data_IF_888409198739
#
_entry.id   IF_888409198739
#
_cell.length_a   1.000
_cell.length_b   1.000
_cell.length_c   1.000
_cell.angle_alpha   90.00
_cell.angle_beta   90.00
_cell.angle_gamma   90.00
#
_symmetry.space_group_name_H-M   'P 1'
#
loop_
_entity.id
_entity.type
_entity.pdbx_description
1 polymer ?
#
# COMPACT_ATOMS: atom_id res chain seq x y z
N UNK A 1 19.84 -43.59 1.35
CA UNK A 1 19.31 -42.75 2.55
C UNK A 1 19.57 -41.30 2.47
N UNK A 2 18.65 -40.70 1.58
CA UNK A 2 19.05 -39.02 1.38
C UNK A 2 18.41 -38.71 2.46
N UNK A 3 19.57 -37.91 2.99
CA UNK A 3 18.85 -37.05 3.95
C UNK A 3 18.72 -35.40 3.36
N UNK A 4 16.90 -35.05 3.14
CA UNK A 4 16.51 -34.51 2.81
C UNK A 4 17.05 -32.91 3.76
N UNK A 5 17.95 -32.36 3.40
CA UNK A 5 19.12 -31.00 4.09
C UNK A 5 17.21 -30.07 4.49
N UNK A 6 16.81 -29.16 5.24
CA UNK A 6 16.28 -28.32 5.52
C UNK A 6 15.91 -27.38 4.48
N UNK A 7 15.99 -26.87 3.54
CA UNK A 7 16.44 -25.86 3.24
C UNK A 7 16.47 -24.56 4.16
N UNK A 8 17.03 -23.89 4.40
CA UNK A 8 17.10 -23.09 5.24
C UNK A 8 16.54 -21.19 4.84
N UNK A 9 15.64 -20.96 5.80
CA UNK A 9 14.81 -20.00 4.84
C UNK A 9 15.36 -19.28 4.33
N UNK A 10 14.84 -19.24 2.62
CA UNK A 10 15.97 -18.21 1.68
C UNK A 10 15.43 -16.97 2.57
N UNK A 11 16.23 -16.01 2.05
CA UNK A 11 15.95 -14.80 2.62
C UNK A 11 15.02 -13.76 1.60
N UNK A 12 13.46 -13.30 1.92
CA UNK A 12 12.61 -12.82 1.47
C UNK A 12 12.78 -11.06 1.53
N UNK A 13 12.66 -10.50 0.30
CA UNK A 13 12.93 -9.02 -0.16
C UNK A 13 11.29 -8.58 -0.31
N UNK A 14 10.93 -7.57 0.61
CA UNK A 14 9.36 -7.17 0.44
C UNK A 14 9.71 -5.95 -0.08
N UNK A 15 9.17 -5.17 -1.22
CA UNK A 15 8.88 -4.19 -1.45
C UNK A 15 7.47 -3.63 -1.08
N UNK A 16 7.73 -2.23 -0.07
CA UNK A 16 6.55 -1.44 -0.32
C UNK A 16 5.78 -1.21 -1.50
N UNK A 17 3.99 -0.65 -1.40
CA UNK A 17 3.54 -0.50 -2.79
C UNK A 17 2.52 0.77 -2.48
N UNK A 18 2.75 1.55 -3.22
CA UNK A 18 2.56 2.73 -3.14
C UNK A 18 0.43 2.83 -3.92
N UNK A 19 -0.08 2.41 -3.43
CA UNK A 19 -1.48 2.80 -4.57
C UNK A 19 -2.03 3.73 -4.70
N UNK A 20 -1.14 5.10 -4.75
CA UNK A 20 -1.74 6.04 -4.79
C UNK A 20 -1.25 6.53 -6.24
N UNK A 21 -0.99 6.01 -7.65
CA UNK A 21 -0.77 6.06 -8.56
C UNK A 21 -1.69 6.04 -9.93
N UNK A 22 -3.30 6.63 -9.40
CA UNK A 22 -4.01 6.69 -9.90
C UNK A 22 -5.26 7.79 -9.64
N UNK A 23 -6.30 8.67 -10.07
CA UNK A 23 -7.43 8.91 -9.62
C UNK A 23 -8.20 8.51 -8.81
N UNK A 24 -8.64 9.38 -7.34
CA UNK A 24 -9.66 9.25 -6.87
C UNK A 24 -10.42 10.02 -6.47
N UNK A 25 -11.88 10.06 -5.81
CA UNK A 25 -13.15 11.47 -5.61
C UNK A 25 -12.54 12.27 -4.67
N UNK A 26 -11.86 11.19 -3.55
CA UNK A 26 -11.25 12.20 -2.68
C UNK A 26 -10.08 12.97 -2.64
N UNK A 27 -9.02 12.14 -3.68
CA UNK A 27 -7.94 13.14 -4.04
C UNK A 27 -8.25 13.98 -5.04
N UNK A 28 -9.81 14.27 -5.91
CA UNK A 28 -9.63 14.48 -6.76
C UNK A 28 -10.45 16.22 -5.98
N UNK A 29 -11.19 16.06 -5.00
CA UNK A 29 -11.90 17.39 -4.29
C UNK A 29 -10.70 17.80 -3.28
N UNK A 30 -9.58 17.38 -2.76
CA UNK A 30 -8.31 17.71 -2.39
C UNK A 30 -7.71 18.58 -2.80
N UNK A 31 -6.81 18.07 -4.24
CA UNK A 31 -6.64 18.31 -5.01
C UNK A 31 -6.69 18.76 -6.46
N UNK A 32 -7.69 18.60 -7.13
CA UNK A 32 -8.03 18.97 -8.29
C UNK A 32 -8.21 17.69 -8.91
N UNK A 33 -9.35 18.07 -10.04
CA UNK A 33 -9.34 16.66 -10.92
C UNK A 33 -8.38 15.67 -11.48
N UNK A 34 -8.09 14.58 -11.74
CA UNK A 34 -7.49 13.65 -12.13
C UNK A 34 -6.09 13.73 -11.36
N UNK A 35 -5.92 14.02 -10.18
CA UNK A 35 -4.84 14.25 -9.03
C UNK A 35 -4.39 12.98 -8.88
N UNK A 36 -2.94 12.66 -8.73
CA UNK A 36 -2.20 11.33 -8.91
C UNK A 36 -1.23 12.13 -7.85
N UNK A 37 -0.17 10.57 -7.36
CA UNK A 37 1.16 11.46 -6.79
C UNK A 37 2.24 11.86 -8.02
N UNK A 38 1.98 11.87 -9.06
CA UNK A 38 2.56 11.94 -10.55
C UNK A 38 2.64 13.83 -11.04
N UNK A 39 1.60 14.27 -10.41
CA UNK A 39 1.04 15.76 -10.44
C UNK A 39 2.43 16.75 -9.61
N UNK A 40 2.67 16.33 -8.28
CA UNK A 40 3.81 16.26 -7.89
C UNK A 40 5.27 16.59 -8.52
N UNK A 41 5.68 15.31 -8.66
CA UNK A 41 6.68 14.90 -9.86
C UNK A 41 6.63 15.82 -10.56
N UNK A 42 5.69 15.49 -11.38
CA UNK A 42 5.71 16.48 -12.75
C UNK A 42 5.77 18.12 -12.52
N UNK A 43 5.47 18.53 -10.98
CA UNK A 43 5.26 20.02 -10.81
C UNK A 43 6.56 20.36 -10.32
N UNK A 44 7.40 19.95 -9.64
CA UNK A 44 8.36 20.26 -8.62
C UNK A 44 9.26 21.13 -9.36
N UNK A 45 9.99 21.58 -8.90
CA UNK A 45 10.76 23.15 -9.15
C UNK A 45 12.13 23.24 -8.18
N UNK A 46 13.20 23.37 -8.58
CA UNK A 46 14.17 23.42 -7.66
C UNK A 46 14.00 24.79 -6.47
N UNK A 47 14.50 24.52 -5.46
CA UNK A 47 14.00 25.26 -4.31
C UNK A 47 15.45 26.55 -4.19
N UNK A 48 16.73 25.91 -4.44
CA UNK A 48 18.02 26.55 -4.46
C UNK A 48 18.85 25.50 -5.08
N UNK A 49 20.21 26.13 -5.10
CA UNK A 49 21.15 25.80 -5.90
C UNK A 49 21.61 24.40 -5.77
N UNK A 50 21.41 23.43 -6.69
CA UNK A 50 21.96 21.88 -6.36
C UNK A 50 21.14 21.98 -5.81
N UNK A 51 19.46 22.13 -5.76
CA UNK A 51 18.31 20.96 -5.39
C UNK A 51 17.92 19.74 -5.93
N UNK A 52 18.25 18.63 -6.05
CA UNK A 52 17.96 17.52 -6.57
C UNK A 52 16.48 17.40 -6.85
N UNK A 53 15.67 17.22 -7.77
CA UNK A 53 14.23 16.91 -8.05
C UNK A 53 13.96 15.69 -7.74
N UNK A 54 12.83 15.15 -7.30
CA UNK A 54 12.28 13.58 -7.84
C UNK A 54 12.98 13.22 -8.93
N UNK A 55 12.80 12.00 -9.15
CA UNK A 55 13.46 11.49 -10.75
C UNK A 55 12.30 10.70 -11.27
N UNK A 56 11.73 11.49 -12.42
CA UNK A 56 10.76 11.42 -13.50
C UNK A 56 11.18 9.95 -13.39
N UNK A 57 9.66 8.66 -14.06
CA UNK A 57 9.80 7.77 -14.30
C UNK A 57 10.83 6.97 -15.29
N UNK A 58 11.16 6.01 -15.19
CA UNK A 58 12.00 5.70 -16.48
C UNK A 58 11.42 4.15 -17.28
N UNK A 59 11.15 2.88 -17.53
CA UNK A 59 11.19 1.90 -18.17
C UNK A 59 9.10 2.02 -17.99
N UNK A 60 8.73 2.58 -17.04
CA UNK A 60 6.99 2.52 -16.96
C UNK A 60 6.55 3.40 -17.03
N UNK A 61 6.89 4.09 -17.35
CA UNK A 61 6.34 5.70 -17.45
C UNK A 61 5.70 6.15 -16.19
N UNK A 62 5.12 7.39 -16.86
CA UNK A 62 3.76 7.96 -15.76
C UNK A 62 2.38 6.96 -16.00
N UNK A 63 2.63 6.04 -15.41
CA UNK A 63 1.91 4.89 -15.10
C UNK A 63 0.41 5.18 -14.87
N UNK A 64 -0.87 4.21 -14.70
CA UNK A 64 -2.24 4.53 -14.20
C UNK A 64 -2.48 3.38 -13.72
N UNK A 65 -2.05 3.48 -12.14
CA UNK A 65 -2.58 1.61 -11.51
C UNK A 65 -3.60 0.75 -11.80
N UNK A 66 -4.99 1.71 -12.56
CA UNK A 66 -6.22 1.01 -12.82
C UNK A 66 -5.85 0.11 -13.85
N UNK A 67 -4.48 0.34 -14.92
CA UNK A 67 -4.70 -0.57 -15.96
C UNK A 67 -3.35 -2.21 -15.15
N UNK A 68 -4.50 -2.82 -15.87
CA UNK A 68 -3.58 -4.45 -15.21
C UNK A 68 -2.87 -5.02 -16.32
N UNK A 69 -2.01 -4.22 -17.40
CA UNK A 69 -0.94 -3.90 -17.75
C UNK A 69 0.79 -3.65 -17.48
N UNK A 70 0.02 -2.52 -16.31
CA UNK A 70 1.10 -1.87 -15.75
C UNK A 70 0.99 -2.49 -14.61
N UNK A 71 0.49 -2.87 -13.48
CA UNK A 71 0.27 -4.27 -12.66
C UNK A 71 1.42 -4.66 -13.02
N UNK A 72 1.02 -5.82 -13.95
CA UNK A 72 1.97 -6.93 -14.70
C UNK A 72 3.59 -6.65 -15.19
N UNK A 73 3.22 -5.32 -15.35
CA UNK A 73 4.90 -5.04 -15.72
C UNK A 73 5.46 -4.54 -14.46
N UNK A 74 5.29 -3.99 -13.57
CA UNK A 74 5.51 -3.91 -12.21
C UNK A 74 5.87 -4.98 -11.46
N UNK A 75 5.10 -5.81 -11.22
CA UNK A 75 5.76 -7.29 -11.02
C UNK A 75 6.12 -8.34 -11.50
N UNK A 76 6.40 -8.26 -12.91
CA UNK A 76 7.65 -8.73 -13.84
C UNK A 76 9.26 -7.40 -13.33
N UNK A 77 8.77 -6.52 -13.32
CA UNK A 77 9.79 -5.84 -12.97
C UNK A 77 10.80 -5.98 -11.65
N UNK A 78 9.84 -5.81 -10.73
CA UNK A 78 9.59 -6.34 -9.37
C UNK A 78 10.70 -7.81 -8.93
N UNK A 79 10.18 -8.81 -9.88
CA UNK A 79 10.60 -10.20 -9.39
C UNK A 79 11.84 -10.42 -10.46
N UNK A 80 12.60 -9.87 -11.69
CA UNK A 80 13.58 -9.42 -12.82
C UNK A 80 14.66 -9.27 -11.42
N UNK A 81 14.28 -8.43 -10.51
CA UNK A 81 15.11 -7.62 -9.58
C UNK A 81 15.36 -8.05 -7.85
N UNK A 82 14.76 -9.94 -7.97
CA UNK A 82 14.79 -10.03 -6.80
C UNK A 82 13.49 -9.57 -5.53
N UNK A 83 12.74 -9.25 -5.91
CA UNK A 83 11.60 -8.75 -5.17
C UNK A 83 10.92 -10.12 -5.12
N UNK A 84 10.39 -10.36 -3.87
CA UNK A 84 9.55 -11.81 -3.78
C UNK A 84 7.96 -11.61 -3.52
N UNK A 85 7.87 -9.81 -3.21
CA UNK A 85 6.46 -9.81 -3.15
C UNK A 85 6.39 -8.20 -2.71
N UNK A 86 5.33 -7.90 -3.05
CA UNK A 86 4.70 -6.68 -2.74
C UNK A 86 3.87 -6.26 -1.27
N UNK A 87 4.00 -5.38 -0.32
CA UNK A 87 3.64 -5.23 0.54
C UNK A 87 2.85 -3.90 0.32
N UNK A 88 1.46 -4.22 -0.20
CA UNK A 88 0.30 -2.94 -0.02
C UNK A 88 -0.18 -2.29 0.83
N UNK A 89 0.02 -0.79 0.67
CA UNK A 89 -0.24 0.17 1.84
C UNK A 89 -2.03 -0.22 1.83
N UNK A 90 -2.52 -0.41 3.02
CA UNK A 90 -3.92 -0.31 3.10
C UNK A 90 -4.41 0.91 3.91
N UNK A 91 -5.60 1.63 3.42
CA UNK A 91 -6.30 2.71 3.88
C UNK A 91 -7.04 2.13 4.63
N UNK A 92 -7.53 2.61 5.63
CA UNK A 92 -9.04 2.16 6.34
C UNK A 92 -8.97 3.08 7.26
N UNK A 93 -10.14 4.18 7.06
CA UNK A 93 -11.01 5.00 8.10
C UNK A 93 -12.32 4.86 8.43
N UNK A 94 -12.27 4.14 9.19
CA UNK A 94 -13.50 3.63 9.95
C UNK A 94 -14.91 3.29 8.98
N UNK A 95 -14.65 2.61 8.49
CA UNK A 95 -15.24 1.55 7.30
C UNK A 95 -14.84 2.21 5.58
N UNK A 96 -14.36 3.06 5.54
CA UNK A 96 -14.12 3.73 4.48
C UNK A 96 -12.68 3.30 3.82
N UNK A 97 -12.38 2.70 2.71
CA UNK A 97 -11.48 2.34 2.18
C UNK A 97 -11.16 3.43 1.26
N UNK A 98 -9.84 3.21 1.18
CA UNK A 98 -9.42 4.25 -0.02
C UNK A 98 -8.47 4.23 -0.89
N UNK A 99 -7.91 4.06 -1.73
CA UNK A 99 -7.03 3.41 -3.10
C UNK A 99 -6.42 2.32 -3.14
N UNK A 100 -8.05 1.22 -2.64
CA UNK A 100 -8.15 -0.22 -2.83
C UNK A 100 -7.74 -0.67 -4.14
N UNK A 101 -8.54 0.36 -5.20
CA UNK A 101 -8.79 -0.41 -6.32
C UNK A 101 -7.53 -1.09 -7.17
N UNK A 102 -6.84 -0.91 -7.24
CA UNK A 102 -5.28 -1.40 -7.30
C UNK A 102 -5.04 -2.82 -6.82
N UNK A 103 -5.23 -2.99 -6.05
CA UNK A 103 -5.60 -4.32 -4.86
C UNK A 103 -6.79 -4.93 -5.32
N UNK A 104 -7.90 -4.88 -5.46
CA UNK A 104 -9.29 -4.86 -5.33
C UNK A 104 -9.04 -5.84 -6.89
N UNK A 105 -8.78 -5.26 -7.84
CA UNK A 105 -8.42 -5.54 -8.75
C UNK A 105 -7.41 -6.96 -9.14
N UNK A 106 -6.15 -6.85 -8.28
CA UNK A 106 -5.24 -8.08 -8.81
C UNK A 106 -6.19 -9.13 -7.91
N UNK A 107 -6.68 -9.06 -7.12
CA UNK A 107 -7.61 -10.27 -6.19
C UNK A 107 -8.87 -10.97 -7.12
N UNK A 108 -9.17 -9.95 -8.04
CA UNK A 108 -10.74 -10.23 -8.63
C UNK A 108 -9.90 -11.12 -10.15
N UNK A 109 -9.07 -10.89 -10.22
CA UNK A 109 -7.86 -11.08 -11.77
C UNK A 109 -7.28 -12.52 -11.56
N UNK A 110 -6.69 -12.45 -10.16
CA UNK A 110 -5.63 -13.47 -9.70
C UNK A 110 -4.53 -12.93 -10.22
N UNK A 111 -4.46 -12.07 -11.12
CA UNK A 111 -3.26 -11.23 -11.25
C UNK A 111 -2.63 -9.63 -11.09
N UNK A 112 -1.58 -9.55 -11.01
CA UNK A 112 -0.67 -10.89 -11.45
C UNK A 112 0.39 -11.84 -10.03
N UNK A 113 0.56 -12.80 -10.57
CA UNK A 113 0.82 -13.89 -9.42
C UNK A 113 1.88 -13.58 -8.50
N UNK A 114 2.49 -12.35 -8.25
CA UNK A 114 3.40 -11.77 -7.33
C UNK A 114 2.87 -12.28 -5.90
N UNK A 115 3.67 -13.01 -4.58
CA UNK A 115 3.05 -12.78 -3.63
C UNK A 115 2.84 -11.63 -3.23
N UNK A 116 2.02 -11.24 -2.40
CA UNK A 116 1.71 -9.70 -1.78
C UNK A 116 1.14 -10.23 -0.10
N UNK A 117 1.52 -8.94 0.78
CA UNK A 117 0.32 -8.64 1.79
C UNK A 117 0.26 -7.36 2.42
N UNK A 118 -0.25 -7.01 2.81
CA UNK A 118 -0.59 -5.41 3.77
C UNK A 118 0.19 -4.83 4.86
N UNK A 119 0.15 -3.38 4.47
CA UNK A 119 0.70 -2.83 5.64
C UNK A 119 -0.55 -1.68 6.26
N UNK A 120 -1.44 -1.90 7.09
CA UNK A 120 -2.40 -0.72 7.37
C UNK A 120 -1.32 0.90 7.77
N UNK A 121 -1.96 1.59 7.04
CA UNK A 121 -1.19 3.39 6.88
C UNK A 121 -2.24 3.20 8.05
N UNK A 122 -2.02 3.46 9.19
CA UNK A 122 -3.06 3.78 10.53
C UNK A 122 -2.90 5.07 10.78
N UNK A 123 -2.24 6.22 9.83
CA UNK A 123 -2.28 7.80 10.39
C UNK A 123 -3.22 8.54 9.32
N UNK A 124 -3.88 9.77 10.20
CA UNK A 124 -4.75 10.85 9.52
C UNK A 124 -3.72 11.18 8.12
N UNK A 125 -4.84 12.13 7.24
CA UNK A 125 -3.83 12.24 5.62
C UNK A 125 -4.73 13.97 6.53
N UNK A 126 -2.93 14.12 5.77
CA UNK A 126 -2.97 16.00 6.50
C UNK A 126 -2.51 16.28 5.13
N UNK A 127 -2.68 17.86 4.90
CA UNK A 127 -1.32 18.03 3.62
C UNK A 127 -0.25 18.81 4.01
N UNK A 128 0.47 18.03 5.12
CA UNK A 128 1.71 17.91 5.16
C UNK A 128 2.29 18.76 3.73
N UNK A 129 2.65 17.58 2.89
CA UNK A 129 3.01 17.88 1.77
C UNK A 129 2.98 19.04 0.77
N UNK A 130 1.76 19.84 1.66
CA UNK A 130 1.37 21.49 1.39
C UNK A 130 2.57 22.62 1.99
N UNK A 131 2.95 21.94 3.34
CA UNK A 131 3.57 22.74 4.81
C UNK A 131 2.58 23.15 5.58
N UNK A 132 1.36 22.55 5.06
CA UNK A 132 -0.16 22.49 5.73
C UNK A 132 -0.43 21.36 6.79
N UNK A 133 0.55 20.79 7.99
CA UNK A 133 0.30 19.96 8.57
C UNK A 133 -0.71 19.23 9.09
N UNK A 134 -1.24 20.56 9.81
CA UNK A 134 -2.02 20.83 11.03
C UNK A 134 -3.67 20.75 10.03
N UNK A 135 -3.79 20.92 9.09
CA UNK A 135 -5.18 20.85 7.99
C UNK A 135 -4.95 19.44 8.02
N UNK A 136 -6.33 18.71 8.69
CA UNK A 136 -6.32 17.48 8.67
C UNK A 136 -7.56 16.75 7.82
N UNK A 137 -7.09 16.45 6.35
CA UNK A 137 -8.13 15.85 5.17
C UNK A 137 -9.32 14.67 5.54
N UNK A 138 -8.35 13.66 6.20
CA UNK A 138 -9.03 12.12 6.42
C UNK A 138 -8.98 12.13 8.36
N UNK A 139 -9.69 11.73 9.26
CA UNK A 139 -9.39 11.75 10.32
C UNK A 139 -8.71 9.99 10.68
N UNK A 140 -7.68 9.90 11.30
CA UNK A 140 -7.71 8.26 11.72
C UNK A 140 -8.06 8.09 13.58
N UNK A 141 -9.10 7.47 13.99
CA UNK A 141 -9.21 7.35 15.25
C UNK A 141 -9.37 5.65 15.70
N UNK A 142 -9.35 5.48 16.31
CA UNK A 142 -9.80 3.90 16.82
C UNK A 142 -11.04 3.48 16.47
N UNK A 143 -11.99 4.22 16.00
CA UNK A 143 -13.28 3.85 15.87
C UNK A 143 -14.22 2.85 17.24
N UNK A 144 -15.43 2.34 16.67
CA UNK A 144 -16.00 1.60 17.45
C UNK A 144 -15.63 0.37 17.28
N UNK A 145 -16.35 -0.75 18.09
CA UNK A 145 -16.01 -2.54 18.06
C UNK A 145 -16.66 -2.72 17.22
N UNK A 146 -17.52 -2.49 16.05
CA UNK A 146 -18.31 -2.15 15.05
C UNK A 146 -17.33 -2.06 13.66
N UNK A 147 -16.80 -1.15 13.96
CA UNK A 147 -15.99 -0.48 13.24
C UNK A 147 -14.80 -1.47 12.79
N UNK A 148 -14.18 -2.34 13.65
CA UNK A 148 -13.05 -2.77 14.15
C UNK A 148 -13.35 -4.48 13.62
N UNK A 149 -14.63 -5.16 13.84
CA UNK A 149 -15.38 -6.03 13.12
C UNK A 149 -15.34 -5.98 11.39
N UNK A 150 -15.87 -4.68 10.80
CA UNK A 150 -15.88 -4.44 9.47
C UNK A 150 -14.53 -4.39 8.75
N UNK A 151 -13.53 -3.86 9.65
CA UNK A 151 -12.41 -3.77 9.10
C UNK A 151 -11.89 -5.69 9.33
N UNK A 152 -12.02 -6.15 10.47
CA UNK A 152 -11.36 -8.01 10.13
C UNK A 152 -12.26 -8.25 9.09
N UNK A 153 -13.12 -8.16 8.68
CA UNK A 153 -13.88 -8.62 8.13
C UNK A 153 -12.92 -8.56 6.42
N UNK A 154 -13.14 -7.02 6.21
CA UNK A 154 -12.55 -7.07 4.94
C UNK A 154 -11.06 -7.50 5.12
N UNK A 155 -10.42 -7.41 5.99
CA UNK A 155 -9.03 -8.24 6.38
C UNK A 155 -8.53 -9.68 5.69
N UNK A 156 -9.74 -10.23 6.17
CA UNK A 156 -10.30 -11.68 5.86
C UNK A 156 -10.38 -12.03 4.69
N UNK A 157 -11.01 -11.29 3.84
CA UNK A 157 -10.98 -10.99 2.63
C UNK A 157 -9.72 -11.09 1.57
N UNK A 158 -8.97 -10.22 2.02
CA UNK A 158 -7.84 -9.97 1.93
C UNK A 158 -6.59 -11.45 2.10
N UNK A 159 -6.75 -11.89 3.32
CA UNK A 159 -6.13 -12.94 3.93
C UNK A 159 -6.62 -14.13 3.31
N UNK A 160 -7.27 -14.77 2.46
CA UNK A 160 -8.25 -15.65 1.89
C UNK A 160 -7.43 -15.90 0.91
N UNK A 161 -6.80 -14.69 -0.04
CA UNK A 161 -5.93 -15.04 -1.24
C UNK A 161 -4.86 -15.94 -0.98
N UNK A 162 -4.78 -16.86 -1.79
CA UNK A 162 -3.53 -17.80 -1.82
C UNK A 162 -2.19 -17.47 -2.13
N UNK A 163 -2.13 -16.40 -2.65
CA UNK A 163 -1.18 -15.39 -3.11
C UNK A 163 -0.39 -14.55 -1.72
N UNK A 164 -1.84 -14.63 -1.31
CA UNK A 164 -0.97 -13.35 0.55
C UNK A 164 0.05 -14.74 1.60
N UNK A 165 0.70 -13.50 1.39
CA UNK A 165 2.46 -13.99 2.29
C UNK A 165 2.08 -14.76 3.71
N UNK A 166 2.47 -15.61 3.94
CA UNK A 166 2.45 -16.17 5.33
C UNK A 166 3.85 -16.73 5.86
N UNK A 167 3.75 -16.48 7.32
CA UNK A 167 4.96 -17.11 8.05
C UNK A 167 4.75 -17.65 8.85
N UNK A 168 4.90 -19.13 8.88
CA UNK A 168 4.58 -20.51 9.58
C UNK A 168 2.90 -21.08 9.47
N UNK A 169 2.35 -20.93 8.17
CA UNK A 169 1.28 -20.90 7.92
C UNK A 169 0.14 -19.76 8.37
N UNK A 170 0.83 -18.87 9.10
CA UNK A 170 0.30 -17.41 9.31
C UNK A 170 0.22 -16.33 8.67
N UNK A 171 -0.95 -15.42 7.65
CA UNK A 171 -0.67 -14.37 7.62
C UNK A 171 -0.04 -13.56 7.98
N UNK A 172 0.24 -12.57 7.13
CA UNK A 172 1.23 -11.31 7.93
C UNK A 172 1.04 -10.31 7.61
N UNK A 173 0.45 -9.29 8.46
CA UNK A 173 -0.10 -7.87 8.52
C UNK A 173 1.09 -7.23 8.98
N UNK A 174 1.28 -5.69 8.35
CA UNK A 174 1.73 -4.78 9.13
C UNK A 174 0.94 -3.83 9.66
N UNK A 175 1.64 -3.03 10.70
CA UNK A 175 0.68 -1.91 10.93
C UNK A 175 2.01 -0.52 11.33
N UNK A 176 1.63 0.00 10.19
CA UNK A 176 2.57 1.20 9.83
C UNK A 176 2.52 2.11 11.72
N UNK A 177 2.03 2.42 12.45
CA UNK A 177 2.40 2.65 13.60
C UNK A 177 1.71 2.32 14.83
N UNK A 178 2.12 1.35 15.09
CA UNK A 178 1.83 0.16 16.39
C UNK A 178 1.39 0.46 17.58
N UNK A 179 2.28 2.06 18.19
CA UNK A 179 2.03 2.43 19.21
C UNK A 179 0.71 3.61 19.14
N UNK A 180 0.14 3.01 18.20
CA UNK A 180 -1.49 3.85 18.36
C UNK A 180 -2.33 2.82 18.29
N UNK A 181 -2.02 1.78 18.58
CA UNK A 181 -2.81 0.38 19.13
C UNK A 181 -3.39 0.36 20.05
N UNK A 182 -2.80 1.05 20.81
CA UNK A 182 -2.65 0.42 22.60
C UNK A 182 -3.37 0.72 23.64
N UNK A 183 -4.66 1.69 22.79
CA UNK A 183 -5.46 1.22 23.88
C UNK A 183 -7.17 0.44 23.42
N UNK A 184 -7.47 0.24 22.49
CA UNK A 184 -8.68 -0.33 21.90
C UNK A 184 -8.45 -2.46 21.91
N UNK A 185 -7.14 -2.38 22.48
CA UNK A 185 -7.22 -3.90 22.88
C UNK A 185 -7.19 -4.25 23.77
N UNK A 186 -7.31 -3.64 24.66
CA UNK A 186 -7.47 -4.33 26.46
C UNK A 186 -6.07 -4.98 26.62
N UNK A 187 -4.99 -5.22 25.66
CA UNK A 187 -4.13 -5.69 25.92
C UNK A 187 -2.76 -5.20 27.15
N UNK A 188 -3.42 -5.19 28.47
CA UNK A 188 -2.72 -4.84 29.67
C UNK A 188 -1.70 -6.13 29.80
#
# INVERSE_FOLDING_TARGET
MVTTGTTADALRTIAFYLPQYHPIPENDQWWGPGYTEWNKVAAARPQFRGHRLPDVPGELGFYDLRLPEVREAQARLASTHGIDAFCYYHYWFQGKRLLQRPLAEVLASGEPRLPFLICWANEPWTRAWDGLSDEVLIEQTSGSSADWERHARALLELVADPRYLRVGGRPMILVYRAGRLSEPLGLT
#
